data_IF_981893553774
#
_entry.id   IF_981893553774
#
_cell.length_a   1.000
_cell.length_b   1.000
_cell.length_c   1.000
_cell.angle_alpha   90.00
_cell.angle_beta   90.00
_cell.angle_gamma   90.00
#
_symmetry.space_group_name_H-M   'P 1'
#
loop_
_entity.id
_entity.type
_entity.pdbx_description
1 polymer ?
#
# COMPACT_ATOMS: atom_id res chain seq x y z
N UNK A 1 21.40 -7.76 26.64
CA UNK A 1 21.28 -6.58 26.33
C UNK A 1 21.06 -5.88 26.59
N UNK A 2 22.52 -4.30 26.71
CA UNK A 2 21.59 -3.15 27.57
C UNK A 2 21.22 -2.24 26.48
N UNK A 3 19.75 -1.79 26.88
CA UNK A 3 19.29 -0.45 26.07
C UNK A 3 20.52 0.93 26.11
N UNK A 4 20.88 1.10 25.22
CA UNK A 4 21.96 2.20 25.13
C UNK A 4 21.12 3.45 24.47
N UNK A 5 20.87 4.37 25.62
CA UNK A 5 20.26 5.90 25.20
C UNK A 5 21.42 6.87 24.72
N UNK A 6 20.67 6.84 23.39
CA UNK A 6 21.33 7.70 22.12
C UNK A 6 21.27 8.70 22.49
N UNK A 7 22.68 9.38 22.85
CA UNK A 7 23.35 10.77 23.40
C UNK A 7 22.71 11.55 21.77
N UNK A 8 22.59 10.76 20.71
CA UNK A 8 21.57 11.60 19.59
C UNK A 8 20.12 11.95 20.39
N UNK A 9 19.87 12.01 21.46
CA UNK A 9 18.04 12.28 22.50
C UNK A 9 17.49 12.19 21.55
N UNK A 10 17.56 12.33 20.21
CA UNK A 10 16.04 12.72 18.84
C UNK A 10 15.71 11.44 18.35
N UNK A 11 16.14 10.43 18.77
CA UNK A 11 15.85 9.04 18.63
C UNK A 11 14.50 8.76 19.34
N UNK A 12 14.68 8.60 20.80
CA UNK A 12 13.77 7.34 21.71
C UNK A 12 13.28 9.28 22.04
N UNK A 13 11.79 8.31 21.69
CA UNK A 13 10.64 9.65 22.29
C UNK A 13 10.24 8.46 23.72
N UNK A 14 11.51 8.40 24.80
CA UNK A 14 10.92 7.80 26.27
C UNK A 14 10.62 9.07 26.61
N UNK A 15 9.21 9.50 27.26
CA UNK A 15 8.30 9.86 28.24
C UNK A 15 9.45 9.92 29.95
N UNK A 16 9.96 10.54 29.70
CA UNK A 16 10.33 10.46 31.06
C UNK A 16 11.80 9.28 31.49
N UNK A 17 11.93 9.34 32.76
CA UNK A 17 13.22 8.66 32.89
C UNK A 17 13.57 6.95 32.82
N UNK A 18 12.49 6.33 32.24
CA UNK A 18 12.39 5.05 31.84
C UNK A 18 13.20 4.65 30.84
N UNK A 19 14.21 4.14 30.34
CA UNK A 19 15.16 3.70 29.04
C UNK A 19 13.86 2.25 28.65
N UNK A 20 13.99 3.18 27.12
CA UNK A 20 12.96 2.21 26.67
C UNK A 20 13.58 2.13 24.76
N UNK A 21 14.06 0.55 25.19
CA UNK A 21 14.15 0.09 23.47
C UNK A 21 13.09 0.22 22.32
N UNK A 22 12.28 1.22 22.52
CA UNK A 22 10.66 1.18 21.58
C UNK A 22 10.90 2.60 21.01
N UNK A 23 11.10 2.52 19.73
CA UNK A 23 10.70 3.96 19.01
C UNK A 23 9.65 4.27 18.40
N UNK A 24 8.97 5.34 19.07
CA UNK A 24 7.83 5.50 18.66
C UNK A 24 7.96 6.72 17.66
N UNK A 25 6.93 6.47 16.38
CA UNK A 25 6.74 7.21 15.38
C UNK A 25 5.40 7.51 15.18
N UNK A 26 5.12 8.56 14.03
CA UNK A 26 3.50 8.34 13.58
C UNK A 26 3.47 8.49 11.98
N UNK A 27 2.80 8.25 11.57
CA UNK A 27 2.59 8.50 9.92
C UNK A 27 1.09 8.20 9.49
N UNK A 28 1.01 9.02 8.47
CA UNK A 28 -0.28 9.09 8.03
C UNK A 28 -0.65 7.51 7.04
N UNK A 29 -1.75 7.10 7.20
CA UNK A 29 -2.21 6.24 6.28
C UNK A 29 -3.69 6.22 6.01
N UNK A 30 -3.82 5.70 4.60
CA UNK A 30 -5.19 5.55 4.27
C UNK A 30 -5.54 4.08 4.58
N UNK A 31 -6.41 4.22 5.73
CA UNK A 31 -6.90 2.68 6.14
C UNK A 31 -8.55 2.72 5.28
N UNK A 32 -8.58 1.34 4.80
CA UNK A 32 -9.97 0.72 4.18
C UNK A 32 -10.31 -0.23 5.26
N UNK A 33 -10.52 -0.02 6.25
CA UNK A 33 -11.24 -1.13 7.48
C UNK A 33 -12.39 -1.03 7.12
N UNK A 34 -13.54 -0.23 6.51
CA UNK A 34 -14.82 -0.45 6.42
C UNK A 34 -15.17 -1.70 4.63
N UNK A 35 -16.53 -0.95 4.65
CA UNK A 35 -16.40 -1.92 3.20
C UNK A 35 -15.23 -1.60 2.00
N UNK A 36 -15.39 -2.43 1.12
CA UNK A 36 -14.57 -2.33 0.28
C UNK A 36 -15.41 -3.44 -0.76
N UNK A 37 -16.20 -2.93 -1.62
CA UNK A 37 -17.20 -3.62 -2.35
C UNK A 37 -17.10 -3.01 -4.11
N UNK A 38 -17.47 -3.91 -5.04
CA UNK A 38 -16.92 -4.05 -6.39
C UNK A 38 -18.17 -5.30 -7.14
N UNK A 39 -19.68 -4.62 -7.16
CA UNK A 39 -20.31 -5.34 -7.90
C UNK A 39 -20.32 -4.57 -9.43
N UNK A 40 -20.26 -5.91 -10.34
CA UNK A 40 -20.50 -6.09 -11.89
C UNK A 40 -21.97 -6.38 -12.11
N UNK A 41 -22.68 -5.86 -13.11
CA UNK A 41 -23.97 -5.86 -13.34
C UNK A 41 -24.87 -6.86 -12.58
N UNK A 42 -24.68 -6.79 -11.14
CA UNK A 42 -25.86 -7.14 -10.41
C UNK A 42 -24.42 -8.58 -9.64
N UNK A 43 -23.64 -8.81 -9.97
CA UNK A 43 -22.78 -9.69 -9.31
C UNK A 43 -21.59 -9.32 -8.73
N UNK A 44 -21.64 -9.72 -7.48
CA UNK A 44 -21.16 -9.35 -5.96
C UNK A 44 -19.24 -9.89 -7.02
N UNK A 45 -17.82 -9.22 -7.20
CA UNK A 45 -16.70 -9.75 -7.09
C UNK A 45 -16.44 -9.52 -5.85
N UNK A 46 -15.24 -10.68 -5.77
CA UNK A 46 -14.47 -10.87 -4.77
C UNK A 46 -13.29 -10.26 -4.36
N UNK A 47 -13.20 -9.13 -3.31
CA UNK A 47 -12.00 -8.47 -3.13
C UNK A 47 -10.90 -9.35 -2.64
N UNK A 48 -9.29 -8.83 -3.14
CA UNK A 48 -8.00 -9.44 -3.11
C UNK A 48 -8.08 -10.88 -3.98
N UNK A 49 -9.29 -11.20 -5.04
CA UNK A 49 -9.64 -12.34 -5.67
C UNK A 49 -9.75 -12.11 -6.80
N UNK A 50 -10.88 -11.59 -7.17
CA UNK A 50 -11.32 -10.49 -8.47
C UNK A 50 -10.33 -9.44 -8.92
N UNK A 51 -10.26 -8.77 -7.61
CA UNK A 51 -9.90 -7.38 -7.85
C UNK A 51 -9.56 -6.98 -6.62
N UNK A 52 -8.29 -6.11 -6.33
CA UNK A 52 -8.17 -5.00 -5.43
C UNK A 52 -8.37 -3.90 -5.59
N UNK A 53 -8.50 -3.01 -3.93
CA UNK A 53 -8.57 -1.75 -4.32
C UNK A 53 -7.46 -1.12 -4.45
N UNK A 54 -6.82 0.23 -5.14
CA UNK A 54 -5.60 0.82 -4.55
C UNK A 54 -5.95 1.53 -3.60
N UNK A 55 -5.00 1.68 -2.77
CA UNK A 55 -4.41 1.94 -1.40
C UNK A 55 -4.54 3.53 -0.91
N UNK A 56 -4.72 4.33 -2.25
CA UNK A 56 -4.81 6.07 -2.19
C UNK A 56 -6.84 5.70 -2.58
N UNK A 57 -6.98 5.20 -2.75
CA UNK A 57 -8.78 5.83 -3.12
C UNK A 57 -9.38 6.04 -2.42
N UNK A 58 -9.95 7.06 -2.64
CA UNK A 58 -10.98 7.50 -2.09
C UNK A 58 -12.39 6.81 -0.80
N UNK A 59 -12.99 7.23 -0.17
CA UNK A 59 -14.65 6.81 0.00
C UNK A 59 -15.41 7.29 -1.13
N UNK A 60 -16.04 6.05 -1.30
CA UNK A 60 -17.24 5.96 -2.72
C UNK A 60 -17.73 5.50 -2.00
N UNK A 61 -19.52 5.88 -2.37
CA UNK A 61 -20.66 4.77 -2.83
C UNK A 61 -21.54 5.43 -4.03
N UNK A 62 -22.06 4.79 -4.66
CA UNK A 62 -22.71 5.20 -6.04
C UNK A 62 -22.75 3.71 -7.14
N UNK A 63 -23.29 3.94 -7.90
CA UNK A 63 -23.28 3.21 -9.24
C UNK A 63 -23.12 4.30 -10.91
N UNK A 64 -22.02 3.52 -11.21
CA UNK A 64 -21.33 4.11 -12.32
C UNK A 64 -21.98 3.06 -13.80
N UNK A 65 -21.91 3.83 -14.79
CA UNK A 65 -22.16 3.03 -15.73
C UNK A 65 -20.78 2.67 -16.17
N UNK A 66 -20.39 1.63 -17.37
CA UNK A 66 -19.04 0.71 -17.33
C UNK A 66 -18.78 1.92 -18.96
N UNK A 67 -17.32 2.68 -18.87
CA UNK A 67 -16.99 2.76 -20.49
C UNK A 67 -15.85 2.57 -20.49
N UNK A 68 -15.35 1.32 -21.83
CA UNK A 68 -14.27 0.82 -21.77
C UNK A 68 -13.00 1.64 -22.62
N UNK A 69 -12.06 2.29 -22.46
CA UNK A 69 -10.73 2.87 -23.08
C UNK A 69 -10.73 2.24 -23.84
N UNK A 70 -10.64 3.23 -25.18
CA UNK A 70 -9.70 2.59 -26.46
C UNK A 70 -8.20 2.81 -25.92
N UNK A 71 -7.44 1.66 -26.43
CA UNK A 71 -5.69 2.04 -26.59
C UNK A 71 -5.49 2.99 -27.16
N UNK A 72 -5.76 3.62 -28.05
CA UNK A 72 -5.76 4.81 -29.14
C UNK A 72 -5.31 5.58 -27.96
N UNK A 73 -6.03 6.06 -26.76
CA UNK A 73 -6.03 6.84 -26.39
C UNK A 73 -4.78 6.92 -25.03
N UNK A 74 -3.71 5.69 -24.84
CA UNK A 74 -3.19 5.20 -24.13
C UNK A 74 -2.28 6.10 -24.95
N UNK A 75 -1.71 6.99 -24.86
CA UNK A 75 -1.02 8.48 -24.82
C UNK A 75 -0.63 9.51 -24.04
N UNK A 76 0.87 8.80 -23.30
CA UNK A 76 1.33 9.90 -22.28
C UNK A 76 0.91 11.40 -22.46
N UNK A 77 1.05 11.74 -23.34
CA UNK A 77 0.81 13.58 -23.35
C UNK A 77 -0.68 13.88 -23.47
N UNK A 78 -1.33 13.09 -24.43
CA UNK A 78 -3.28 13.50 -24.51
C UNK A 78 -3.53 12.88 -23.47
N UNK A 79 -3.53 11.88 -22.24
CA UNK A 79 -4.16 10.69 -21.88
C UNK A 79 -5.01 11.57 -20.60
N UNK A 80 -4.79 12.38 -20.02
CA UNK A 80 -5.19 13.21 -18.87
C UNK A 80 -6.16 14.07 -19.32
N UNK A 81 -5.46 15.04 -20.66
CA UNK A 81 -6.50 15.69 -21.17
C UNK A 81 -7.85 15.49 -21.54
N UNK A 82 -7.80 13.49 -22.37
CA UNK A 82 -8.45 12.78 -22.86
C UNK A 82 -9.59 12.67 -21.88
N UNK A 83 -9.20 11.97 -20.67
CA UNK A 83 -10.05 11.58 -19.82
C UNK A 83 -10.76 12.58 -19.03
N UNK A 84 -10.76 13.82 -18.94
CA UNK A 84 -10.46 14.73 -18.07
C UNK A 84 -11.51 15.82 -18.85
N UNK A 85 -12.13 15.28 -20.23
CA UNK A 85 -13.07 16.08 -21.27
C UNK A 85 -13.99 16.02 -20.81
N UNK A 86 -14.44 15.57 -19.80
CA UNK A 86 -15.96 15.28 -19.40
C UNK A 86 -16.98 14.36 -20.05
N UNK A 87 -16.50 13.51 -20.85
CA UNK A 87 -17.02 12.42 -21.50
C UNK A 87 -17.13 11.22 -20.08
N UNK A 88 -16.14 11.17 -19.65
CA UNK A 88 -16.44 9.94 -18.08
C UNK A 88 -16.96 10.15 -17.25
N UNK A 89 -17.62 11.74 -16.55
CA UNK A 89 -17.80 12.42 -16.01
C UNK A 89 -19.20 11.33 -15.30
N UNK A 90 -19.20 10.52 -14.20
CA UNK A 90 -19.98 9.36 -13.49
C UNK A 90 -19.68 8.71 -13.88
N UNK A 91 -18.92 8.17 -14.40
CA UNK A 91 -18.63 6.63 -15.27
C UNK A 91 -17.55 6.13 -15.00
N UNK A 92 -17.54 4.50 -14.66
CA UNK A 92 -16.45 3.82 -14.12
C UNK A 92 -15.66 3.66 -15.75
N UNK A 93 -14.46 4.29 -15.91
CA UNK A 93 -13.47 3.87 -16.99
C UNK A 93 -12.54 2.66 -17.21
N UNK A 94 -12.48 1.58 -17.50
CA UNK A 94 -12.16 0.35 -17.91
C UNK A 94 -11.14 0.45 -18.74
N UNK A 95 -9.47 0.48 -18.58
CA UNK A 95 -8.31 0.16 -19.32
C UNK A 95 -7.66 -0.98 -18.78
N UNK A 96 -7.24 -0.96 -20.35
CA UNK A 96 -6.04 -2.20 -20.64
C UNK A 96 -4.92 -1.81 -19.39
N UNK A 97 -5.07 -2.13 -18.30
CA UNK A 97 -3.48 -2.42 -17.90
C UNK A 97 -2.50 -2.75 -18.26
N UNK A 98 -2.07 -3.96 -19.09
CA UNK A 98 -1.28 -4.19 -19.30
C UNK A 98 -0.69 -3.35 -20.69
N UNK A 99 -1.34 -3.16 -21.78
CA UNK A 99 -1.08 -2.07 -22.66
C UNK A 99 -0.47 -0.34 -21.76
N UNK A 100 -1.35 -0.32 -20.77
CA UNK A 100 -1.20 1.08 -20.10
C UNK A 100 0.34 1.13 -19.54
N UNK A 101 0.59 -0.20 -18.81
CA UNK A 101 2.25 0.08 -18.28
C UNK A 101 2.95 0.11 -19.89
N UNK A 102 2.89 -0.68 -20.53
CA UNK A 102 4.21 -0.51 -22.12
C UNK A 102 3.95 0.21 -21.97
N UNK A 103 3.02 1.70 -22.53
CA UNK A 103 3.27 2.68 -22.90
C UNK A 103 3.08 4.08 -21.65
N UNK A 104 3.23 4.05 -21.06
CA UNK A 104 2.63 5.02 -20.02
C UNK A 104 3.66 4.65 -18.67
N UNK A 105 4.33 3.88 -18.29
CA UNK A 105 5.55 3.37 -17.93
C UNK A 105 6.64 3.90 -18.19
N UNK A 106 6.95 5.36 -18.17
CA UNK A 106 7.62 6.39 -18.08
C UNK A 106 8.54 6.20 -16.75
N UNK A 107 7.99 6.21 -15.48
CA UNK A 107 8.54 5.77 -14.55
C UNK A 107 8.30 5.06 -13.23
N UNK A 108 8.87 4.78 -12.32
CA UNK A 108 8.73 3.32 -11.92
C UNK A 108 7.79 3.51 -10.66
N UNK A 109 6.69 2.97 -10.41
CA UNK A 109 6.02 2.34 -9.31
C UNK A 109 4.68 4.05 -8.97
N UNK A 110 4.62 4.27 -7.77
CA UNK A 110 3.21 5.35 -7.07
C UNK A 110 3.39 6.65 -8.60
N UNK A 111 4.79 7.43 -8.60
CA UNK A 111 5.01 8.26 -9.78
C UNK A 111 3.81 8.01 -10.84
N UNK A 112 3.65 6.94 -11.34
CA UNK A 112 2.68 7.07 -12.49
C UNK A 112 1.37 6.58 -12.12
N UNK A 113 0.85 6.76 -11.25
CA UNK A 113 -0.50 7.13 -10.58
C UNK A 113 -0.63 8.94 -9.95
N UNK A 114 -0.01 9.25 -9.85
CA UNK A 114 0.91 10.72 -9.82
C UNK A 114 0.52 11.36 -10.20
N UNK A 115 0.88 11.24 -11.54
CA UNK A 115 0.71 11.81 -12.87
C UNK A 115 -0.32 11.49 -13.66
N UNK A 116 -0.89 10.20 -13.63
CA UNK A 116 -1.96 10.28 -14.55
C UNK A 116 -3.20 10.10 -14.07
N UNK A 117 -3.32 9.56 -12.76
CA UNK A 117 -4.81 9.38 -12.04
C UNK A 117 -5.37 10.71 -11.11
N UNK A 118 -4.13 11.27 -10.01
CA UNK A 118 -4.52 12.15 -9.25
C UNK A 118 -4.92 13.69 -10.09
N UNK A 119 -4.36 14.51 -11.56
CA UNK A 119 -5.18 15.62 -11.93
C UNK A 119 -6.02 14.80 -12.85
N UNK A 120 -7.51 13.92 -12.63
CA UNK A 120 -8.04 13.53 -13.10
C UNK A 120 -9.72 13.84 -12.27
N UNK A 121 -10.32 15.24 -12.80
CA UNK A 121 -11.22 15.49 -12.33
C UNK A 121 -12.73 15.31 -12.36
N UNK A 122 -12.69 14.73 -13.58
CA UNK A 122 -14.08 14.47 -14.19
C UNK A 122 -14.24 12.27 -14.56
N UNK A 123 -13.63 11.94 -13.63
CA UNK A 123 -14.01 10.90 -13.69
C UNK A 123 -14.43 10.18 -12.40
N UNK A 124 -16.10 9.12 -12.77
CA UNK A 124 -15.72 8.15 -11.52
C UNK A 124 -15.47 7.69 -10.79
N UNK A 125 -15.04 6.25 -11.51
CA UNK A 125 -14.17 5.35 -11.04
C UNK A 125 -13.25 5.24 -12.24
N UNK A 126 -12.05 4.31 -11.72
CA UNK A 126 -11.23 3.91 -12.95
C UNK A 126 -10.54 2.23 -12.42
N UNK A 127 -11.08 1.37 -13.67
CA UNK A 127 -10.97 0.19 -13.71
C UNK A 127 -9.53 -0.19 -13.92
N UNK A 128 -8.61 -0.59 -13.49
CA UNK A 128 -7.08 -1.06 -14.57
C UNK A 128 -7.06 -2.76 -14.48
N UNK A 129 -7.86 -3.02 -15.70
CA UNK A 129 -8.16 -4.81 -15.93
C UNK A 129 -6.49 -5.10 -16.57
N UNK A 130 -6.11 -5.98 -15.89
CA UNK A 130 -4.68 -6.84 -16.48
C UNK A 130 -5.24 -8.21 -16.79
N UNK A 131 -3.96 -8.61 -16.97
CA UNK A 131 -4.01 -10.16 -16.95
C UNK A 131 -3.60 -11.05 -15.59
N UNK A 132 -3.01 -10.43 -15.39
CA UNK A 132 -2.56 -10.44 -13.13
C UNK A 132 -3.15 -9.57 -12.48
N UNK A 133 -4.05 -9.83 -11.16
CA UNK A 133 -4.45 -9.28 -9.81
C UNK A 133 -3.21 -8.67 -9.37
N UNK A 134 -2.94 -7.35 -8.98
CA UNK A 134 -1.88 -6.94 -8.82
C UNK A 134 -1.96 -6.95 -7.21
N UNK A 135 -1.30 -7.13 -5.96
CA UNK A 135 -1.31 -7.12 -5.03
C UNK A 135 -1.54 -5.79 -4.54
N UNK A 136 -2.71 -6.34 -3.57
CA UNK A 136 -3.17 -4.74 -2.24
C UNK A 136 -1.47 -4.71 -1.87
N UNK A 137 -1.44 -3.16 -1.73
CA UNK A 137 -0.71 -2.60 -0.23
C UNK A 137 -1.17 -1.11 0.08
N UNK A 138 -1.13 -1.10 1.11
CA UNK A 138 -0.80 -0.27 1.90
C UNK A 138 -0.28 1.12 1.61
N UNK A 139 -1.08 2.35 1.47
CA UNK A 139 -0.15 3.84 1.25
C UNK A 139 0.10 4.38 2.65
N UNK A 140 1.48 4.64 2.43
CA UNK A 140 2.32 5.78 3.32
C UNK A 140 1.76 6.81 2.78
N UNK A 141 1.38 7.35 1.48
CA UNK A 141 1.39 8.83 0.92
C UNK A 141 -0.19 9.42 1.33
N UNK A 142 0.44 10.89 1.38
CA UNK A 142 -0.07 12.13 1.56
C UNK A 142 -0.57 11.98 0.41
N UNK A 143 -1.36 11.81 -0.45
CA UNK A 143 -2.54 12.11 -1.62
C UNK A 143 -3.76 10.77 -1.63
N UNK A 144 -4.14 11.16 -2.28
CA UNK A 144 -5.55 10.59 -2.61
C UNK A 144 -5.91 10.45 -4.46
N UNK A 145 -6.38 9.82 -4.54
CA UNK A 145 -6.82 9.92 -5.94
C UNK A 145 -8.39 10.63 -5.46
N UNK A 146 -8.84 11.17 -6.69
CA UNK A 146 -10.32 12.38 -6.71
C UNK A 146 -11.50 11.16 -6.58
N UNK A 147 -11.17 9.90 -7.49
CA UNK A 147 -11.74 8.80 -7.62
C UNK A 147 -11.46 7.10 -7.23
N UNK A 148 -12.19 6.25 -6.63
CA UNK A 148 -11.70 5.26 -6.79
C UNK A 148 -10.82 4.49 -8.03
N UNK A 149 -9.99 3.46 -7.49
CA UNK A 149 -9.19 2.77 -8.34
C UNK A 149 -8.88 1.55 -8.25
N UNK A 150 -9.29 0.85 -9.51
CA UNK A 150 -9.23 -0.77 -8.83
C UNK A 150 -8.36 -1.53 -9.92
N UNK A 151 -8.04 -2.36 -9.29
CA UNK A 151 -6.98 -3.37 -10.01
C UNK A 151 -8.04 -4.65 -10.32
N UNK A 152 -8.40 -5.00 -11.67
CA UNK A 152 -8.82 -6.35 -11.98
C UNK A 152 -8.46 -7.01 -12.63
N UNK A 153 -8.51 -8.37 -12.30
CA UNK A 153 -7.57 -9.53 -13.24
C UNK A 153 -8.93 -9.59 -14.79
N UNK A 154 -8.18 -10.96 -15.05
CA UNK A 154 -8.91 -11.50 -16.87
C UNK A 154 -10.07 -11.47 -16.43
N UNK A 155 -10.77 -12.34 -15.10
CA UNK A 155 -12.26 -12.55 -14.84
C UNK A 155 -13.25 -11.37 -14.76
N UNK A 156 -12.92 -9.97 -15.21
CA UNK A 156 -13.29 -8.85 -15.58
C UNK A 156 -14.11 -8.85 -16.25
N UNK A 157 -15.57 -8.88 -16.58
CA UNK A 157 -16.05 -9.11 -17.95
C UNK A 157 -15.63 -7.90 -18.75
N UNK A 158 -15.57 -8.27 -20.26
CA UNK A 158 -15.05 -7.10 -21.42
C UNK A 158 -16.81 -6.39 -21.60
N UNK A 159 -17.65 -6.83 -21.45
CA UNK A 159 -18.96 -6.53 -21.90
C UNK A 159 -19.81 -5.60 -20.36
N UNK A 160 -19.16 -5.62 -19.31
CA UNK A 160 -19.98 -4.97 -18.40
C UNK A 160 -20.18 -3.22 -18.61
N UNK A 161 -21.61 -3.12 -18.02
CA UNK A 161 -22.28 -1.86 -18.43
C UNK A 161 -22.52 -1.15 -17.19
N UNK A 162 -22.67 -1.51 -16.27
CA UNK A 162 -23.18 -1.22 -14.45
C UNK A 162 -21.79 -1.35 -13.67
N UNK A 163 -21.44 -1.01 -12.84
CA UNK A 163 -21.06 -0.92 -11.60
C UNK A 163 -21.26 -0.17 -10.88
N UNK A 164 -21.40 -1.35 -9.23
CA UNK A 164 -21.76 -0.27 -8.09
C UNK A 164 -20.38 -0.88 -6.96
N UNK A 165 -20.57 0.51 -6.44
CA UNK A 165 -19.23 0.61 -5.92
C UNK A 165 -19.59 1.10 -4.44
N UNK A 166 -19.00 0.39 -3.49
CA UNK A 166 -18.72 0.85 -1.72
C UNK A 166 -17.48 0.92 -0.95
N UNK A 167 -17.28 1.75 -1.11
CA UNK A 167 -15.73 1.78 -0.58
C UNK A 167 -15.34 3.14 0.41
N UNK A 168 -15.39 2.34 1.70
CA UNK A 168 -14.73 3.22 2.83
C UNK A 168 -13.51 3.69 3.64
N UNK A 169 -12.62 4.30 2.94
CA UNK A 169 -11.49 4.61 3.61
C UNK A 169 -11.19 5.63 4.20
N UNK A 170 -10.51 6.27 5.10
CA UNK A 170 -10.15 6.90 5.95
C UNK A 170 -8.48 7.27 6.36
N UNK A 171 -8.19 8.31 6.11
CA UNK A 171 -6.83 9.08 6.68
C UNK A 171 -6.83 8.72 8.10
N UNK A 172 -6.20 7.85 8.66
CA UNK A 172 -5.41 8.18 9.90
C UNK A 172 -4.36 8.43 10.70
N UNK A 173 -4.09 8.79 11.44
CA UNK A 173 -2.64 8.73 12.04
C UNK A 173 -2.55 7.62 13.04
N UNK A 174 -1.37 7.32 12.07
CA UNK A 174 -1.06 5.32 12.89
C UNK A 174 0.23 5.73 13.33
N UNK A 175 0.07 4.79 14.92
CA UNK A 175 1.42 4.88 15.90
C UNK A 175 2.07 3.46 15.24
N UNK A 176 3.47 4.00 15.09
CA UNK A 176 4.21 3.02 14.67
C UNK A 176 4.94 2.65 15.43
N UNK A 177 6.07 1.59 15.82
CA UNK A 177 7.27 1.20 16.86
C UNK A 177 8.14 0.48 16.07
N UNK A 178 9.43 1.02 16.11
CA UNK A 178 10.43 0.00 15.85
C UNK A 178 11.28 -0.63 17.54
N UNK A 179 11.53 -1.29 17.51
CA UNK A 179 11.85 -2.45 18.48
C UNK A 179 13.81 -2.04 17.98
N UNK A 180 14.43 -1.54 19.38
CA UNK A 180 16.01 -1.52 18.77
C UNK A 180 16.84 -2.79 19.74
N UNK A 181 17.68 -3.15 19.74
CA UNK A 181 18.33 -3.48 21.13
C UNK A 181 19.88 -3.46 20.32
N UNK A 182 21.04 -3.30 21.79
CA UNK A 182 22.29 -3.38 21.19
C UNK A 182 23.12 -4.49 21.74
N UNK A 183 23.89 -5.31 21.52
CA UNK A 183 24.86 -6.65 22.14
C UNK A 183 26.70 -5.56 21.72
N UNK A 184 26.94 -5.40 22.86
CA UNK A 184 28.44 -4.51 22.75
C UNK A 184 29.20 -5.67 22.09
N UNK A 185 30.28 -5.08 21.20
CA UNK A 185 31.37 -6.08 20.60
C UNK A 185 32.12 -6.04 21.83
N UNK A 186 32.94 -7.67 21.89
CA UNK A 186 34.33 -7.70 22.93
C UNK A 186 35.50 -7.18 22.25
N UNK A 187 35.90 -7.04 21.04
CA UNK A 187 37.16 -6.35 20.16
C UNK A 187 37.12 -5.06 19.51
N UNK A 188 35.74 -4.73 19.09
CA UNK A 188 35.78 -3.96 18.13
C UNK A 188 34.42 -3.18 18.38
N UNK A 189 33.88 -2.75 19.67
CA UNK A 189 32.54 -2.40 20.07
C UNK A 189 32.37 -0.98 19.36
N UNK A 190 33.43 -0.30 18.74
CA UNK A 190 33.01 1.17 17.69
C UNK A 190 32.22 0.61 16.40
N UNK A 191 32.52 -0.41 16.38
CA UNK A 191 31.67 -0.90 14.90
C UNK A 191 30.40 -1.82 15.22
N UNK A 192 29.82 -1.27 14.21
CA UNK A 192 28.09 -2.15 14.37
C UNK A 192 27.77 -2.64 12.77
N UNK A 193 27.32 -3.93 13.22
CA UNK A 193 26.91 -4.90 12.22
C UNK A 193 25.38 -4.68 12.67
N UNK A 194 24.76 -4.36 11.88
CA UNK A 194 23.09 -4.37 11.91
C UNK A 194 22.11 -5.13 11.07
N UNK A 195 21.27 -5.73 12.02
CA UNK A 195 20.59 -6.62 11.32
C UNK A 195 19.19 -5.77 11.56
N UNK A 196 18.34 -6.10 10.58
CA UNK A 196 16.85 -5.33 10.37
C UNK A 196 16.20 -6.63 10.01
N UNK A 197 15.18 -6.16 10.87
CA UNK A 197 13.56 -7.13 9.78
C UNK A 197 12.74 -6.38 10.08
N UNK A 198 11.14 -6.13 9.56
CA UNK A 198 10.37 -5.69 9.59
C UNK A 198 9.29 -6.83 10.42
N UNK A 199 8.20 -6.49 11.08
CA UNK A 199 7.34 -7.57 12.18
C UNK A 199 5.59 -7.26 11.69
N UNK A 200 5.47 -6.35 10.82
CA UNK A 200 4.60 -5.75 10.56
C UNK A 200 3.85 -6.48 9.19
N UNK A 201 2.96 -6.33 8.69
CA UNK A 201 2.48 -7.12 7.42
C UNK A 201 1.53 -5.95 7.24
N UNK A 202 0.48 -6.16 5.70
CA UNK A 202 -0.70 -5.70 5.17
C UNK A 202 -1.52 -5.11 6.22
N UNK A 203 -2.14 -6.02 7.07
CA UNK A 203 -2.96 -6.33 7.91
C UNK A 203 -4.01 -6.49 7.45
N UNK A 204 -5.26 -5.72 7.14
CA UNK A 204 -6.95 -6.18 7.10
C UNK A 204 -7.28 -5.14 6.25
N UNK A 205 -7.62 -5.50 5.05
CA UNK A 205 -8.43 -4.41 3.97
C UNK A 205 -9.87 -5.21 3.80
N UNK A 206 -10.41 -4.01 3.50
CA UNK A 206 -12.05 -4.50 4.22
C UNK A 206 -11.79 -4.78 5.01
N UNK A 207 -12.97 -5.63 5.51
CA UNK A 207 -13.67 -6.04 6.92
C UNK A 207 -13.22 -7.54 7.32
N UNK A 208 -12.40 -8.40 6.25
CA UNK A 208 -12.57 -9.54 6.38
C UNK A 208 -11.33 -9.75 5.75
N UNK A 209 -10.46 -9.80 4.65
CA UNK A 209 -9.45 -9.59 4.31
C UNK A 209 -8.06 -9.53 5.11
N UNK A 210 -7.52 -10.48 5.46
CA UNK A 210 -6.62 -10.51 6.18
C UNK A 210 -5.14 -10.98 6.02
N UNK A 211 -3.92 -9.92 5.53
CA UNK A 211 -2.46 -10.53 5.27
C UNK A 211 -1.81 -10.64 6.46
N UNK A 212 -1.68 -12.63 7.04
CA UNK A 212 -1.30 -12.67 8.35
C UNK A 212 0.47 -12.63 7.77
N UNK A 213 0.92 -12.15 6.70
CA UNK A 213 2.63 -12.21 6.69
C UNK A 213 3.35 -13.19 7.66
N UNK A 214 3.21 -14.59 7.91
CA UNK A 214 3.80 -15.38 8.00
C UNK A 214 5.38 -15.61 7.42
N UNK A 215 5.95 -15.58 5.96
CA UNK A 215 6.75 -15.35 5.15
C UNK A 215 7.34 -14.03 5.20
N UNK A 216 6.72 -12.88 4.66
CA UNK A 216 7.07 -11.57 5.18
C UNK A 216 5.94 -11.12 5.69
N UNK A 217 6.83 -10.85 7.70
CA UNK A 217 8.68 -11.39 7.57
C UNK A 217 8.29 -11.53 8.79
N UNK A 218 7.68 -12.73 9.26
CA UNK A 218 7.79 -13.03 10.52
C UNK A 218 8.87 -14.36 10.69
N UNK A 219 9.53 -14.54 10.15
CA UNK A 219 10.21 -15.42 9.68
C UNK A 219 10.96 -15.23 9.63
N UNK A 220 11.78 -13.76 9.08
CA UNK A 220 13.03 -12.76 9.06
C UNK A 220 12.62 -12.07 10.94
N UNK A 221 11.96 -11.81 11.61
CA UNK A 221 11.78 -11.86 12.64
C UNK A 221 12.27 -13.13 13.34
N UNK A 222 11.45 -13.98 13.34
CA UNK A 222 11.77 -15.49 14.27
C UNK A 222 13.57 -15.27 13.79
N UNK A 223 13.76 -15.31 12.63
CA UNK A 223 15.70 -15.48 13.26
C UNK A 223 16.30 -14.45 13.58
N UNK A 224 15.77 -13.20 13.45
CA UNK A 224 16.20 -12.23 14.43
C UNK A 224 16.04 -12.53 15.64
N UNK A 225 14.82 -12.97 16.32
CA UNK A 225 15.29 -13.33 17.65
C UNK A 225 16.19 -14.07 18.10
N UNK A 226 16.28 -15.48 17.10
CA UNK A 226 16.90 -16.64 17.78
C UNK A 226 19.07 -15.77 17.50
N UNK A 227 19.03 -14.92 16.30
CA UNK A 227 20.23 -14.53 16.21
C UNK A 227 20.72 -13.51 17.56
N UNK A 228 19.59 -12.74 17.97
CA UNK A 228 19.72 -11.83 19.08
C UNK A 228 20.57 -13.17 20.17
N UNK A 229 19.37 -13.94 20.34
CA UNK A 229 20.26 -15.43 22.07
C UNK A 229 21.32 -15.92 21.31
N UNK A 230 21.37 -16.00 20.23
CA UNK A 230 22.69 -16.49 20.14
C UNK A 230 24.08 -15.66 20.52
N UNK A 231 24.01 -14.49 20.34
CA UNK A 231 24.76 -13.50 19.94
C UNK A 231 24.97 -12.57 21.51
N UNK A 232 23.41 -12.87 22.35
CA UNK A 232 23.45 -13.05 23.49
C UNK A 232 24.02 -13.78 24.74
N UNK A 233 24.50 -14.97 24.29
CA UNK A 233 25.20 -16.03 24.84
C UNK A 233 26.64 -16.26 24.51
N UNK A 234 27.13 -15.87 23.20
CA UNK A 234 28.25 -15.66 22.40
C UNK A 234 28.66 -14.29 21.92
N UNK A 235 28.84 -13.50 23.04
CA UNK A 235 29.38 -12.02 22.52
C UNK A 235 29.93 -12.20 21.02
N UNK A 236 29.57 -11.05 20.33
CA UNK A 236 30.88 -11.25 18.96
C UNK A 236 31.56 -10.10 19.28
N UNK A 237 32.58 -9.84 18.26
CA UNK A 237 33.61 -9.65 18.27
C UNK A 237 33.29 -8.30 18.15
N UNK A 238 32.33 -7.97 17.18
CA UNK A 238 31.73 -6.44 16.72
C UNK A 238 30.55 -6.51 17.60
N UNK A 239 30.04 -4.84 17.59
CA UNK A 239 28.78 -4.65 18.11
C UNK A 239 27.69 -4.54 17.09
#
# INVERSE_FOLDING_TARGET
SEIVPSDAGRWWSGTGAELSYMQHFRHPLNAQRGAVELIVDGKKLVNTVDYTLKEFSPTYKGELEVVYLDNKHLDPNTFCKYMDSGKFRNKAVVLDWDRFKETMFTFPGIEVYKTYFVPLKNVGAIICRGEELLPYFKSRNHFNTPMPVFMADASFPLDARKVSINVEAEMIENDGHNIIAYIPGSKHPEKHFILACHYDHLGICGQNDIFYGANDNSSGTAMLLNLMRHFKANQPEYS
#
